data_IF_214713198393
#
_entry.id   IF_214713198393
#
_cell.length_a   1.000
_cell.length_b   1.000
_cell.length_c   1.000
_cell.angle_alpha   90.00
_cell.angle_beta   90.00
_cell.angle_gamma   90.00
#
_symmetry.space_group_name_H-M   'P 1'
#
loop_
_entity.id
_entity.type
_entity.pdbx_description
1 polymer ?
#
# COMPACT_ATOMS: atom_id res chain seq x y z
N UNK A 1 3.58 -4.06 17.37
CA UNK A 1 3.96 -3.43 16.30
C UNK A 1 4.91 -3.79 15.44
N UNK A 2 4.72 -3.58 14.02
CA UNK A 2 5.97 -3.82 13.25
C UNK A 2 5.94 -3.17 12.09
N UNK A 3 7.04 -2.53 11.79
CA UNK A 3 6.94 -1.33 10.10
C UNK A 3 7.94 -2.12 9.15
N UNK A 4 8.00 -1.94 7.99
CA UNK A 4 7.93 -2.36 6.81
C UNK A 4 8.67 -1.25 5.60
N UNK A 5 10.29 -0.87 5.28
CA UNK A 5 10.14 -0.27 4.20
C UNK A 5 9.70 -0.42 3.35
N UNK A 6 8.39 0.16 2.19
CA UNK A 6 8.06 -0.21 0.90
C UNK A 6 8.90 0.10 -0.11
N UNK A 7 8.67 -0.18 -1.36
CA UNK A 7 9.65 -0.32 -2.53
C UNK A 7 8.45 0.01 -3.69
N UNK A 8 7.39 -0.66 -4.33
CA UNK A 8 6.70 -1.37 -4.43
C UNK A 8 5.14 -1.42 -3.99
N UNK A 9 3.89 -1.19 -4.55
CA UNK A 9 2.67 -1.80 -4.70
C UNK A 9 2.33 -2.49 -5.92
N UNK A 10 1.58 -3.05 -5.31
CA UNK A 10 0.68 -3.89 -6.88
C UNK A 10 -0.87 -4.11 -6.10
N UNK A 11 -1.78 -3.21 -7.35
CA UNK A 11 -2.66 -3.00 -7.88
C UNK A 11 -3.29 -5.19 -8.37
N UNK A 12 -3.87 -5.88 -7.57
CA UNK A 12 -4.02 -7.41 -7.78
C UNK A 12 -5.16 -7.31 -9.01
N UNK A 13 -6.70 -6.56 -8.62
CA UNK A 13 -7.51 -6.56 -9.49
C UNK A 13 -6.90 -5.90 -11.37
N UNK A 14 -6.27 -5.13 -11.51
CA UNK A 14 -5.64 -4.61 -12.74
C UNK A 14 -4.16 -5.17 -13.01
N UNK A 15 -3.85 -6.12 -12.17
CA UNK A 15 -2.17 -6.75 -12.21
C UNK A 15 -1.44 -5.54 -12.77
N UNK A 16 -1.77 -4.12 -12.08
CA UNK A 16 -0.62 -3.06 -12.24
C UNK A 16 0.45 -3.03 -11.32
N UNK A 17 1.48 -3.07 -11.14
CA UNK A 17 2.65 -2.26 -10.31
C UNK A 17 3.54 -0.94 -10.39
N UNK A 18 3.21 -0.47 -9.19
CA UNK A 18 3.26 0.74 -9.33
C UNK A 18 4.48 0.89 -8.21
N UNK A 19 5.69 1.52 -9.02
CA UNK A 19 7.07 2.04 -8.21
C UNK A 19 6.89 3.28 -7.43
N UNK A 20 7.40 3.22 -5.63
CA UNK A 20 7.13 4.48 -5.22
C UNK A 20 8.81 4.93 -5.12
N UNK A 21 8.99 6.36 -4.43
CA UNK A 21 10.30 6.59 -3.93
C UNK A 21 10.23 6.37 -2.82
N UNK A 22 9.35 6.38 -1.80
CA UNK A 22 9.73 5.93 -0.25
C UNK A 22 8.47 5.38 0.19
N UNK A 23 8.32 4.04 0.90
CA UNK A 23 6.87 3.99 1.67
C UNK A 23 7.02 3.32 3.32
N UNK A 24 6.22 3.18 3.96
CA UNK A 24 6.16 2.55 5.11
C UNK A 24 4.96 1.86 5.19
N UNK A 25 4.72 0.14 5.92
CA UNK A 25 3.62 -0.57 6.27
C UNK A 25 4.09 -0.32 7.65
N UNK A 26 2.79 0.01 8.73
CA UNK A 26 2.97 -0.46 9.74
C UNK A 26 1.64 -1.74 9.78
N UNK A 27 2.31 -2.86 10.54
CA UNK A 27 1.28 -3.71 10.97
C UNK A 27 1.08 -3.57 12.64
N UNK A 28 -0.14 -3.52 12.89
CA UNK A 28 -0.78 -4.01 14.34
C UNK A 28 -0.99 -5.39 14.43
N UNK A 29 -0.18 -6.29 15.43
CA UNK A 29 -0.75 -7.48 15.78
C UNK A 29 -1.80 -7.58 16.50
N UNK A 30 -2.84 -6.85 16.47
CA UNK A 30 -4.12 -6.87 17.39
C UNK A 30 -5.05 -8.51 16.86
N UNK A 31 -6.45 -8.63 17.81
CA UNK A 31 -6.99 -9.78 16.88
C UNK A 31 -7.73 -8.72 15.41
N UNK A 32 -7.90 -7.61 15.47
CA UNK A 32 -8.33 -7.23 14.33
C UNK A 32 -6.98 -7.59 13.00
N UNK A 33 -5.89 -7.56 12.86
CA UNK A 33 -5.09 -7.64 11.77
C UNK A 33 -4.95 -6.53 11.03
N UNK A 34 -5.00 -5.13 11.68
CA UNK A 34 -4.91 -3.79 11.34
C UNK A 34 -3.35 -2.87 10.59
N UNK A 35 -3.94 -2.80 9.41
CA UNK A 35 -2.14 -1.83 9.07
C UNK A 35 -2.69 -0.62 8.47
N UNK A 36 -1.66 -0.34 8.23
CA UNK A 36 -1.74 0.97 7.46
C UNK A 36 -0.30 1.25 6.53
N UNK A 37 -0.33 2.13 5.65
CA UNK A 37 1.08 1.79 4.77
C UNK A 37 0.53 3.61 4.11
N UNK A 38 1.96 4.04 4.36
CA UNK A 38 1.76 5.54 3.59
C UNK A 38 2.94 5.53 2.26
N UNK A 39 2.78 6.03 1.40
CA UNK A 39 3.39 5.99 0.03
C UNK A 39 4.37 7.12 -1.17
N UNK A 40 5.04 7.63 -1.28
CA UNK A 40 5.30 8.76 -1.84
C UNK A 40 5.70 8.78 -3.39
N UNK A 41 5.75 9.76 -3.94
CA UNK A 41 5.86 9.91 -5.28
C UNK A 41 5.76 8.44 -5.90
N UNK A 42 4.16 8.19 -5.75
CA UNK A 42 4.09 6.81 -6.88
C UNK A 42 4.46 7.12 -8.42
N UNK A 43 4.75 6.39 -9.30
CA UNK A 43 5.19 6.58 -10.27
C UNK A 43 3.95 6.80 -11.51
N UNK A 44 2.34 6.45 -10.64
CA UNK A 44 1.20 6.30 -11.69
C UNK A 44 0.03 7.02 -10.73
N UNK A 45 0.37 8.11 -10.68
CA UNK A 45 -0.58 8.66 -9.11
C UNK A 45 -2.17 8.76 -10.02
N UNK A 46 -2.33 9.03 -11.15
CA UNK A 46 -3.68 9.07 -11.82
C UNK A 46 -4.70 7.52 -11.21
N UNK A 47 -4.17 6.19 -11.10
CA UNK A 47 -4.29 5.18 -10.29
C UNK A 47 -5.56 5.61 -9.14
N UNK A 48 -4.40 6.31 -8.09
CA UNK A 48 -4.78 6.66 -6.75
C UNK A 48 -6.10 7.09 -6.74
N UNK A 49 -5.32 8.33 -7.58
CA UNK A 49 -7.09 9.24 -7.99
C UNK A 49 -8.40 8.41 -8.25
N UNK A 50 -8.37 7.28 -9.36
CA UNK A 50 -9.73 6.55 -9.55
C UNK A 50 -10.00 5.62 -9.03
N UNK A 51 -9.26 4.99 -7.58
CA UNK A 51 -9.54 3.81 -6.82
C UNK A 51 -9.74 4.82 -5.70
N UNK A 52 -9.29 5.97 -5.14
CA UNK A 52 -9.93 6.70 -4.41
C UNK A 52 -11.12 7.16 -4.74
N UNK A 53 -11.73 7.44 -5.48
CA UNK A 53 -13.09 8.01 -6.18
C UNK A 53 -14.12 6.69 -6.51
N UNK A 54 -13.33 5.33 -6.90
CA UNK A 54 -14.46 4.09 -6.70
C UNK A 54 -15.29 3.97 -5.18
N UNK A 55 -14.03 4.44 -4.05
CA UNK A 55 -14.37 4.04 -3.03
C UNK A 55 -14.51 2.50 -2.70
N UNK A 56 -13.65 1.74 -3.74
CA UNK A 56 -14.02 0.14 -3.29
C UNK A 56 -12.58 0.05 -2.62
N UNK A 57 -12.64 -1.40 -1.45
CA UNK A 57 -11.22 -1.70 -1.36
C UNK A 57 -10.73 -2.78 -2.50
N UNK A 58 -9.15 -2.71 -2.95
CA UNK A 58 -8.87 -2.90 -3.80
C UNK A 58 -7.71 -4.69 -3.24
N UNK A 59 -7.21 -5.16 -3.61
CA UNK A 59 -6.68 -6.48 -3.30
C UNK A 59 -5.26 -5.79 -3.76
N UNK A 60 -4.30 -6.06 -2.54
CA UNK A 60 -3.07 -5.44 -3.27
C UNK A 60 -1.89 -6.10 -2.41
N UNK A 61 -0.86 -5.97 -2.95
CA UNK A 61 0.20 -6.59 -2.97
C UNK A 61 1.40 -5.39 -2.60
N UNK A 62 2.05 -5.63 -1.13
CA UNK A 62 3.19 -4.31 -1.28
C UNK A 62 4.52 -5.53 -1.25
N UNK A 63 5.90 -4.45 -1.98
CA UNK A 63 6.86 -4.91 -1.95
C UNK A 63 7.76 -4.17 -0.63
N UNK A 64 8.64 -5.11 -0.04
CA UNK A 64 9.61 -4.64 0.62
C UNK A 64 10.94 -5.01 0.33
N UNK A 65 12.02 -4.10 0.77
CA UNK A 65 13.75 -4.40 0.13
C UNK A 65 14.04 -5.86 0.05
N UNK A 66 13.21 -6.82 0.98
CA UNK A 66 13.98 -8.12 0.82
C UNK A 66 12.29 -8.94 0.81
N UNK A 67 11.42 -8.81 0.81
CA UNK A 67 10.17 -9.58 0.64
C UNK A 67 8.94 -9.24 0.18
N UNK A 68 7.95 -9.84 -0.42
CA UNK A 68 6.48 -9.24 -1.07
C UNK A 68 6.02 -9.92 0.43
N UNK A 69 5.29 -8.44 0.74
CA UNK A 69 3.53 -8.40 1.52
C UNK A 69 2.24 -9.12 0.83
N UNK A 70 1.89 -9.99 0.51
CA UNK A 70 1.06 -10.06 0.13
C UNK A 70 -0.60 -9.51 1.06
N UNK A 71 -0.78 -8.44 1.11
CA UNK A 71 -1.63 -7.66 2.30
C UNK A 71 -3.40 -7.41 1.95
N UNK A 72 -3.69 -8.19 1.86
CA UNK A 72 -5.71 -7.76 1.85
C UNK A 72 -6.12 -7.20 1.13
N UNK A 73 -7.29 -6.52 1.33
CA UNK A 73 -7.98 -6.13 0.56
C UNK A 73 -7.50 -4.34 1.25
N UNK A 74 -7.40 -3.42 0.50
CA UNK A 74 -7.01 -1.33 1.04
C UNK A 74 -8.33 -0.77 1.07
N UNK A 75 -8.31 0.39 1.26
CA UNK A 75 -8.81 1.58 1.08
C UNK A 75 -7.97 2.54 0.65
N UNK A 76 -7.85 3.84 -0.16
CA UNK A 76 -7.29 5.14 0.35
C UNK A 76 -7.92 5.56 0.98
N UNK A 77 -7.01 6.19 1.94
CA UNK A 77 -7.76 6.85 3.36
C UNK A 77 -7.85 8.54 2.37
N UNK A 78 -6.48 8.70 2.13
CA UNK A 78 -6.32 9.86 1.80
C UNK A 78 -5.18 9.96 0.85
N UNK A 79 -4.95 11.25 -0.46
CA UNK A 79 -4.09 11.37 -1.04
C UNK A 79 -3.64 12.65 -0.91
N UNK A 80 -2.63 13.30 -0.35
CA UNK A 80 -1.70 14.62 -0.19
C UNK A 80 -1.02 15.21 -1.65
N UNK A 81 -1.78 16.60 -2.59
CA UNK A 81 -0.76 16.45 -3.28
C UNK A 81 0.19 18.13 -2.79
N UNK A 82 1.28 18.43 -3.14
CA UNK A 82 2.12 19.22 -2.57
C UNK A 82 3.52 20.20 -3.37
N UNK A 83 3.98 20.96 -3.02
CA UNK A 83 4.73 21.37 -4.45
C UNK A 83 5.90 20.27 -3.81
N UNK A 84 6.23 19.59 -3.40
CA UNK A 84 7.03 18.43 -2.29
C UNK A 84 6.69 17.27 -3.17
N UNK A 85 5.87 17.42 -3.98
CA UNK A 85 4.85 15.94 -4.75
C UNK A 85 3.76 15.27 -3.74
N UNK A 86 3.47 13.66 -4.58
CA UNK A 86 1.94 13.59 -4.28
C UNK A 86 2.29 12.36 -3.64
N UNK A 87 1.91 12.16 -2.10
CA UNK A 87 1.17 11.10 -1.09
C UNK A 87 0.19 10.37 -0.98
N UNK A 88 0.19 9.33 -0.55
CA UNK A 88 -1.16 8.27 -0.55
C UNK A 88 -1.23 7.49 0.49
N UNK A 89 -2.36 7.51 1.62
CA UNK A 89 -1.98 6.94 2.84
C UNK A 89 -3.00 5.90 2.34
N UNK A 90 -3.03 4.23 3.00
CA UNK A 90 -3.63 2.99 3.14
C UNK A 90 -4.26 2.17 4.13
N UNK A 91 -5.46 1.93 4.70
CA UNK A 91 -5.77 1.28 5.48
C UNK A 91 -6.37 0.05 5.33
N UNK A 92 -5.58 -1.22 5.65
CA UNK A 92 -6.70 -2.11 5.43
C UNK A 92 -6.39 -3.12 6.56
N UNK A 93 -7.38 -4.40 6.53
CA UNK A 93 -7.92 -5.20 7.20
C UNK A 93 -6.86 -6.54 7.27
N UNK A 94 -7.17 -7.33 7.52
CA UNK A 94 -6.51 -8.65 7.54
C UNK A 94 -4.82 -9.01 8.00
N UNK A 95 -5.09 -10.79 7.80
CA UNK A 95 -3.62 -11.32 8.19
C UNK A 95 -2.32 -11.06 7.14
N UNK A 96 -1.85 -10.47 7.47
CA UNK A 96 -0.14 -9.67 6.43
C UNK A 96 0.73 -11.12 6.38
N UNK A 97 0.63 -12.17 5.28
CA UNK A 97 1.19 -12.66 4.66
C UNK A 97 2.40 -12.15 4.15
N UNK A 98 3.60 -12.68 4.80
CA UNK A 98 4.90 -12.43 3.82
C UNK A 98 4.89 -13.86 2.91
N UNK A 99 5.19 -13.31 1.83
CA UNK A 99 5.22 -14.09 1.01
C UNK A 99 6.34 -13.85 0.05
N UNK A 100 7.37 -15.22 -0.07
CA UNK A 100 9.17 -15.09 -0.92
C UNK A 100 9.54 -14.13 0.53
N UNK A 101 10.23 -14.82 0.75
CA UNK A 101 11.71 -14.65 0.95
C UNK A 101 12.38 -15.24 -0.36
N UNK A 102 13.63 -14.38 -0.28
CA UNK A 102 14.47 -14.79 -1.58
C UNK A 102 14.78 -16.05 -1.36
#
# INVERSE_FOLDING_TARGET
MQEYRLTKIKLESPGKTISISRGSLTVYNDEASLWYAEIEQPSEVEVFHEWKKSNQEEEVTFFTDGHSARIGYAKITRITESSSGVSASFKGEGELRLVGAK
#
